data_IF_111349099306
#
_entry.id   IF_111349099306
#
_cell.length_a   1.000
_cell.length_b   1.000
_cell.length_c   1.000
_cell.angle_alpha   90.00
_cell.angle_beta   90.00
_cell.angle_gamma   90.00
#
_symmetry.space_group_name_H-M   'P 1'
#
loop_
_entity.id
_entity.type
_entity.pdbx_description
1 polymer ?
#
# COMPACT_ATOMS: atom_id res chain seq x y z
N UNK A 1 -48.59 -2.70 -10.61
CA UNK A 1 -48.21 -1.65 -10.04
C UNK A 1 -49.06 -1.97 -8.27
N UNK A 2 -47.72 -2.60 -7.82
CA UNK A 2 -48.33 -2.94 -6.21
C UNK A 2 -47.10 -2.95 -5.40
N UNK A 3 -46.56 -1.69 -5.60
CA UNK A 3 -46.51 -1.12 -4.04
C UNK A 3 -47.47 -0.18 -3.04
N UNK A 4 -47.53 -0.96 -2.05
CA UNK A 4 -48.73 -0.15 -1.11
C UNK A 4 -48.99 -1.06 -0.03
N UNK A 5 -48.10 -0.71 1.27
CA UNK A 5 -48.65 -0.14 2.37
C UNK A 5 -49.63 -1.43 3.05
N UNK A 6 -49.91 -2.63 3.42
CA UNK A 6 -50.76 -3.10 4.14
C UNK A 6 -51.02 -4.60 4.63
N UNK A 7 -50.37 -5.77 3.64
CA UNK A 7 -50.21 -7.06 4.19
C UNK A 7 -49.02 -7.44 4.46
N UNK A 8 -48.85 -8.19 5.22
CA UNK A 8 -47.82 -8.76 5.73
C UNK A 8 -46.96 -9.55 4.63
N UNK A 9 -45.22 -9.46 3.94
CA UNK A 9 -44.93 -10.23 3.06
C UNK A 9 -45.02 -11.86 3.19
N UNK A 10 -45.79 -12.35 1.91
CA UNK A 10 -46.14 -13.80 2.01
C UNK A 10 -44.27 -14.47 2.37
N UNK A 11 -44.08 -15.56 2.65
CA UNK A 11 -42.90 -15.92 2.65
C UNK A 11 -42.34 -15.96 1.85
N UNK A 12 -42.80 -16.39 0.61
CA UNK A 12 -42.24 -16.34 -0.85
C UNK A 12 -41.55 -15.14 -1.23
N UNK A 13 -42.90 -14.32 -1.35
CA UNK A 13 -42.30 -12.48 -1.31
C UNK A 13 -40.68 -12.08 -0.32
N UNK A 14 -41.20 -12.38 0.67
CA UNK A 14 -39.85 -11.89 1.72
C UNK A 14 -38.58 -12.88 1.12
N UNK A 15 -38.56 -14.25 1.13
CA UNK A 15 -37.59 -14.60 0.35
C UNK A 15 -36.79 -14.19 -1.04
N UNK A 16 -37.51 -13.54 -2.16
CA UNK A 16 -37.12 -13.07 -3.44
C UNK A 16 -36.37 -11.58 -2.93
N UNK A 17 -37.02 -10.80 -1.50
CA UNK A 17 -36.54 -9.90 -1.47
C UNK A 17 -35.29 -9.83 -0.99
N UNK A 18 -34.93 -10.86 0.14
CA UNK A 18 -33.72 -11.13 1.16
C UNK A 18 -32.61 -11.63 0.10
N UNK A 19 -33.24 -12.29 -1.06
CA UNK A 19 -32.34 -12.71 -2.05
C UNK A 19 -31.39 -11.91 -2.75
N UNK A 20 -32.16 -11.43 -3.31
CA UNK A 20 -31.95 -9.44 -4.12
C UNK A 20 -30.92 -8.83 -3.21
N UNK A 21 -31.47 -8.30 -1.62
CA UNK A 21 -30.48 -7.53 -0.49
C UNK A 21 -29.27 -8.30 -0.19
N UNK A 22 -29.09 -9.41 -0.07
CA UNK A 22 -28.12 -10.36 -0.38
C UNK A 22 -27.18 -9.92 -1.36
N UNK A 23 -27.82 -9.94 -2.70
CA UNK A 23 -26.68 -10.12 -3.93
C UNK A 23 -26.18 -8.95 -3.85
N UNK A 24 -27.29 -7.81 -3.82
CA UNK A 24 -26.61 -6.44 -3.48
C UNK A 24 -25.31 -6.23 -2.55
N UNK A 25 -25.72 -6.87 -1.18
CA UNK A 25 -24.91 -6.58 -0.14
C UNK A 25 -23.84 -6.97 -0.39
N UNK A 26 -23.71 -8.47 -0.97
CA UNK A 26 -22.15 -8.94 -1.69
C UNK A 26 -21.78 -7.82 -2.69
N UNK A 27 -22.17 -7.22 -3.68
CA UNK A 27 -21.53 -6.45 -4.50
C UNK A 27 -21.40 -5.24 -4.13
N UNK A 28 -22.24 -4.66 -3.03
CA UNK A 28 -21.58 -3.54 -2.25
C UNK A 28 -19.99 -4.10 -1.56
N UNK A 29 -19.83 -4.80 -0.65
CA UNK A 29 -19.06 -5.42 -0.68
C UNK A 29 -17.95 -5.82 -0.86
N UNK A 30 -18.15 -6.72 -2.15
CA UNK A 30 -17.00 -6.44 -3.07
C UNK A 30 -16.49 -5.19 -3.70
N UNK A 31 -17.41 -4.09 -4.13
CA UNK A 31 -17.10 -2.67 -4.43
C UNK A 31 -15.96 -2.14 -3.40
N UNK A 32 -16.56 -1.55 -2.27
CA UNK A 32 -15.97 -1.59 -1.17
C UNK A 32 -14.35 -1.95 -0.84
N UNK A 33 -14.20 -3.13 -1.18
CA UNK A 33 -12.83 -3.81 -1.21
C UNK A 33 -11.96 -3.72 -2.41
N UNK A 34 -12.99 -3.29 -3.07
CA UNK A 34 -12.04 -3.18 -4.50
C UNK A 34 -11.36 -1.41 -4.55
N UNK A 35 -12.36 -0.43 -3.93
CA UNK A 35 -11.75 0.60 -3.63
C UNK A 35 -10.70 0.99 -2.47
N UNK A 36 -10.77 -0.01 -1.29
CA UNK A 36 -10.39 0.22 -0.08
C UNK A 36 -8.45 -0.21 -0.83
N UNK A 37 -8.52 -1.14 -1.62
CA UNK A 37 -7.18 -1.49 -2.46
C UNK A 37 -6.70 -0.29 -3.00
N UNK A 38 -7.65 -0.03 -4.37
CA UNK A 38 -6.92 0.96 -4.66
C UNK A 38 -6.67 2.53 -4.03
N UNK A 39 -7.49 2.81 -2.63
CA UNK A 39 -6.68 4.10 -1.68
C UNK A 39 -5.64 3.65 -1.23
N UNK A 40 -5.73 2.26 -0.88
CA UNK A 40 -4.05 1.64 -0.06
C UNK A 40 -2.97 1.85 -0.97
N UNK A 41 -3.06 1.72 -2.44
CA UNK A 41 -2.19 1.93 -3.36
C UNK A 41 -1.65 2.97 -3.41
N UNK A 42 -2.88 3.91 -3.85
CA UNK A 42 -2.34 5.80 -3.65
C UNK A 42 -2.22 5.92 -2.74
N UNK A 43 -1.88 5.35 -1.30
CA UNK A 43 -1.35 6.16 -0.16
C UNK A 43 0.00 5.62 -0.22
N UNK A 44 0.45 4.18 -0.62
CA UNK A 44 1.70 3.87 -1.00
C UNK A 44 2.65 4.74 -2.10
N UNK A 45 1.73 5.43 -2.56
CA UNK A 45 2.40 6.46 -3.92
C UNK A 45 2.22 8.03 -3.55
N UNK A 46 2.33 7.90 -2.01
CA UNK A 46 2.12 9.28 -1.52
C UNK A 46 3.47 9.97 -1.75
N UNK A 47 3.42 11.70 -1.74
CA UNK A 47 4.52 12.26 -2.11
C UNK A 47 6.02 12.05 -1.27
N UNK A 48 5.30 12.05 0.26
CA UNK A 48 5.89 11.66 1.53
C UNK A 48 7.20 10.28 0.73
N UNK A 49 6.31 9.35 0.49
CA UNK A 49 6.69 7.87 0.58
C UNK A 49 8.08 8.21 -1.12
N UNK A 50 7.34 8.90 -1.79
CA UNK A 50 8.30 8.83 -3.06
C UNK A 50 10.00 9.94 -2.84
N UNK A 51 9.39 10.66 -1.81
CA UNK A 51 10.81 11.88 -1.69
C UNK A 51 11.26 11.20 -0.73
N UNK A 52 11.31 10.41 0.26
CA UNK A 52 12.29 9.03 0.67
C UNK A 52 12.81 7.51 0.10
N UNK A 53 12.08 7.64 -1.39
CA UNK A 53 12.79 6.67 -1.93
C UNK A 53 13.76 7.49 -2.88
N UNK A 54 13.71 8.87 -3.29
CA UNK A 54 14.33 9.43 -4.06
C UNK A 54 15.74 10.06 -2.92
N UNK A 55 15.59 9.85 -1.52
CA UNK A 55 16.70 10.58 -0.93
C UNK A 55 17.63 8.90 -0.81
N UNK A 56 16.92 7.64 -0.87
CA UNK A 56 17.95 6.57 -0.74
C UNK A 56 18.28 6.56 -1.65
N UNK A 57 17.56 6.36 -3.04
CA UNK A 57 18.57 6.51 -4.40
C UNK A 57 19.70 7.63 -4.45
N UNK A 58 19.44 9.23 -3.76
CA UNK A 58 20.31 9.69 -4.24
C UNK A 58 21.58 8.93 -2.90
N UNK A 59 21.37 8.70 -1.96
CA UNK A 59 22.68 7.90 -0.85
C UNK A 59 23.54 7.04 -1.45
N UNK A 60 22.72 6.47 -2.66
CA UNK A 60 23.32 4.89 -2.87
C UNK A 60 24.20 5.36 -4.40
N UNK A 61 23.32 6.65 -5.07
CA UNK A 61 24.35 6.93 -6.00
C UNK A 61 25.28 8.18 -5.65
N UNK A 62 25.30 8.52 -4.55
CA UNK A 62 26.50 9.22 -3.91
C UNK A 62 27.92 8.27 -3.26
N UNK A 63 27.19 6.90 -2.91
CA UNK A 63 27.59 5.83 -2.23
C UNK A 63 28.88 5.00 -3.20
N UNK A 64 28.12 4.69 -4.58
CA UNK A 64 28.85 4.33 -5.61
C UNK A 64 29.67 5.28 -6.40
N UNK A 65 29.41 6.61 -6.61
CA UNK A 65 30.40 7.29 -6.92
C UNK A 65 31.83 7.36 -6.03
N UNK A 66 31.20 7.67 -4.62
CA UNK A 66 32.70 7.55 -3.88
C UNK A 66 33.47 6.79 -3.97
N UNK A 67 33.20 5.19 -3.92
CA UNK A 67 33.60 4.03 -4.48
C UNK A 67 34.25 4.44 -5.56
N UNK A 68 33.57 4.88 -6.22
CA UNK A 68 34.30 4.98 -8.01
C UNK A 68 35.88 6.06 -7.35
N UNK A 69 35.85 6.95 -6.55
CA UNK A 69 36.99 7.50 -6.52
C UNK A 69 38.11 6.99 -5.77
N UNK A 70 37.71 6.99 -4.49
CA UNK A 70 38.30 6.53 -3.72
C UNK A 70 39.10 4.78 -4.21
N UNK A 71 38.15 4.04 -5.13
CA UNK A 71 39.01 2.56 -5.28
C UNK A 71 38.35 1.91 -4.21
N UNK A 72 38.83 0.02 -4.99
CA UNK A 72 38.29 -1.00 -4.39
C UNK A 72 38.90 -1.00 -2.41
N UNK A 73 40.59 -0.72 -2.59
CA UNK A 73 40.28 -0.52 -1.29
C UNK A 73 40.81 0.28 -0.25
N UNK A 74 40.22 1.01 -0.34
CA UNK A 74 39.44 2.45 0.53
C UNK A 74 38.19 2.07 1.69
N UNK A 75 38.82 1.11 2.09
CA UNK A 75 38.18 0.92 3.26
C UNK A 75 37.99 2.02 4.35
N UNK A 76 37.12 2.74 4.73
CA UNK A 76 37.05 3.94 5.19
C UNK A 76 36.49 3.22 6.98
N UNK A 77 36.99 2.95 7.39
CA UNK A 77 36.12 2.76 8.82
C UNK A 77 36.61 3.96 9.92
N UNK A 78 35.37 4.97 10.10
CA UNK A 78 35.22 6.48 10.35
C UNK A 78 35.77 5.96 12.10
N UNK A 79 35.66 4.85 12.43
CA UNK A 79 36.16 4.08 13.92
C UNK A 79 37.16 4.44 13.90
N UNK A 80 38.11 3.76 13.12
CA UNK A 80 39.91 3.95 13.01
C UNK A 80 40.51 4.43 11.76
N UNK A 81 40.05 5.87 11.59
CA UNK A 81 40.71 6.89 10.33
C UNK A 81 41.87 5.84 10.24
N UNK A 82 43.06 5.72 10.75
CA UNK A 82 44.36 5.57 11.21
C UNK A 82 44.92 3.85 10.97
N UNK A 83 43.80 3.24 11.33
CA UNK A 83 44.59 1.69 11.58
C UNK A 83 44.73 1.61 12.52
N UNK A 84 44.72 2.56 13.94
CA UNK A 84 45.56 2.31 14.93
C UNK A 84 44.89 1.46 16.09
N UNK A 85 43.76 0.90 15.95
CA UNK A 85 43.38 -0.19 16.86
C UNK A 85 43.81 -1.29 16.28
N UNK A 86 43.99 -1.79 14.78
CA UNK A 86 44.18 -3.18 14.99
C UNK A 86 45.89 -3.30 15.48
N UNK A 87 46.10 -3.83 16.99
CA UNK A 87 47.09 -4.36 16.87
C UNK A 87 47.15 -6.07 17.70
#
# INVERSE_FOLDING_TARGET
>A
LGEGLGAKETPQQRYQRLQHEVQELVREVEQIQSTVKEEAAEEELSPMALARQVEGLKNLLVSNHLEKLLGPAASIDFSDPQGALAK
#
